data_IF_004982068265
#
_entry.id   IF_004982068265
#
_cell.length_a   1.000
_cell.length_b   1.000
_cell.length_c   1.000
_cell.angle_alpha   90.00
_cell.angle_beta   90.00
_cell.angle_gamma   90.00
#
_symmetry.space_group_name_H-M   'P 1'
#
loop_
_entity.id
_entity.type
_entity.pdbx_description
1 polymer ?
#
# COMPACT_ATOMS: atom_id res chain seq x y z
N UNK A 1 4.70 5.64 10.46
CA UNK A 1 3.86 4.40 10.75
C UNK A 1 3.76 4.39 12.15
N UNK A 2 2.60 5.18 13.00
CA UNK A 2 2.45 4.70 14.22
C UNK A 2 2.31 3.28 14.62
N UNK A 3 2.45 3.02 15.11
CA UNK A 3 2.67 1.72 16.16
C UNK A 3 1.88 1.71 17.30
N UNK A 4 0.53 1.62 17.29
CA UNK A 4 -0.91 1.44 17.75
C UNK A 4 -0.19 0.08 18.54
N UNK A 5 0.36 0.05 19.68
CA UNK A 5 0.42 -1.26 20.10
C UNK A 5 -0.47 -1.50 21.07
N UNK A 6 -2.06 -2.32 20.87
CA UNK A 6 -2.49 -2.52 22.13
C UNK A 6 -1.88 -3.67 23.08
N UNK A 7 -1.91 -3.07 24.02
CA UNK A 7 -1.85 -3.74 25.28
C UNK A 7 -2.39 -4.44 25.77
N UNK A 8 -2.63 -5.83 26.12
CA UNK A 8 -3.56 -6.63 26.65
C UNK A 8 -4.90 -5.86 27.33
N UNK A 9 -5.00 -4.79 28.01
CA UNK A 9 -6.39 -3.67 28.66
C UNK A 9 -5.87 -2.56 28.06
N UNK A 10 -6.97 -2.62 27.01
CA UNK A 10 -7.05 -0.89 26.55
C UNK A 10 -8.52 -0.39 26.71
N UNK A 11 -8.76 0.45 27.65
CA UNK A 11 -9.75 0.65 27.96
C UNK A 11 -11.02 1.17 26.51
N UNK A 12 -10.23 1.64 26.14
CA UNK A 12 -10.49 2.52 24.70
C UNK A 12 -10.63 1.98 23.43
N UNK A 13 -11.26 0.76 23.25
CA UNK A 13 -11.24 -0.20 22.33
C UNK A 13 -12.31 0.21 21.14
N UNK A 14 -13.23 1.13 20.90
CA UNK A 14 -13.75 2.17 19.95
C UNK A 14 -13.00 2.81 19.58
N UNK A 15 -11.87 3.55 19.94
CA UNK A 15 -11.00 4.75 20.05
C UNK A 15 -9.87 3.72 19.30
N UNK A 16 -9.92 2.92 19.32
CA UNK A 16 -8.13 2.16 18.67
C UNK A 16 -8.90 1.50 17.39
N UNK A 17 -9.89 1.02 17.62
CA UNK A 17 -10.63 0.87 16.07
C UNK A 17 -11.09 2.37 15.19
N UNK A 18 -10.86 3.39 15.14
CA UNK A 18 -11.33 4.20 14.85
C UNK A 18 -9.99 4.97 14.21
N UNK A 19 -9.04 4.75 15.12
CA UNK A 19 -7.31 5.21 15.25
C UNK A 19 -7.13 4.29 14.33
N UNK A 20 -7.12 3.23 14.12
CA UNK A 20 -6.35 2.09 13.23
C UNK A 20 -7.12 2.59 11.76
N UNK A 21 -8.33 2.91 11.51
CA UNK A 21 -9.46 2.97 10.79
C UNK A 21 -8.31 4.23 9.64
N UNK A 22 -8.57 4.84 10.58
CA UNK A 22 -7.74 6.85 10.03
C UNK A 22 -6.34 7.16 10.03
N UNK A 23 -5.71 6.20 10.49
CA UNK A 23 -4.43 6.56 10.48
C UNK A 23 -3.33 5.48 9.87
N UNK A 24 -4.00 4.70 9.35
CA UNK A 24 -3.49 3.76 7.98
C UNK A 24 -3.89 4.28 6.95
N UNK A 25 -4.58 5.61 6.58
CA UNK A 25 -4.80 6.06 5.44
C UNK A 25 -3.39 7.15 5.20
N UNK A 26 -2.96 6.66 4.09
CA UNK A 26 -1.53 7.13 3.70
C UNK A 26 -1.84 8.48 3.53
N UNK A 27 -1.52 9.75 3.91
CA UNK A 27 -1.33 11.41 3.79
C UNK A 27 -1.70 11.49 2.22
N UNK A 28 -0.53 10.81 1.46
CA UNK A 28 -0.29 11.13 0.13
C UNK A 28 0.07 10.10 -0.40
N UNK A 29 -0.25 10.08 -2.25
CA UNK A 29 -0.21 8.93 -3.19
C UNK A 29 1.10 8.46 -3.49
N UNK A 30 2.35 8.88 -3.15
CA UNK A 30 3.52 8.84 -3.06
C UNK A 30 4.22 7.76 -3.09
N UNK A 31 3.19 7.05 -2.35
CA UNK A 31 3.24 5.44 -1.67
C UNK A 31 3.60 4.50 -2.63
N UNK A 32 2.49 5.06 -3.14
CA UNK A 32 1.58 3.91 -4.60
C UNK A 32 2.81 4.50 -5.48
N UNK A 33 2.79 5.41 -5.73
CA UNK A 33 3.54 6.31 -7.59
C UNK A 33 4.83 5.75 -7.45
N UNK A 34 5.77 5.66 -6.46
CA UNK A 34 6.65 4.86 -6.69
C UNK A 34 6.63 3.41 -7.12
N UNK A 35 5.88 2.43 -6.74
CA UNK A 35 5.49 1.24 -7.46
C UNK A 35 5.24 1.48 -8.70
N UNK A 36 4.58 2.39 -9.09
CA UNK A 36 4.18 2.62 -10.57
C UNK A 36 5.39 3.24 -11.42
N UNK A 37 6.38 4.21 -10.80
CA UNK A 37 7.63 4.65 -11.21
C UNK A 37 8.36 3.41 -11.76
N UNK A 38 8.24 2.17 -10.74
CA UNK A 38 9.10 1.16 -11.08
C UNK A 38 8.74 0.29 -12.15
N UNK A 39 7.39 0.10 -12.02
CA UNK A 39 6.74 -0.79 -13.08
C UNK A 39 6.73 -0.14 -14.75
N UNK A 40 6.31 0.56 -14.49
CA UNK A 40 6.81 1.77 -16.08
C UNK A 40 7.84 0.88 -16.55
N UNK A 41 9.06 0.40 -15.84
CA UNK A 41 10.08 0.03 -16.96
C UNK A 41 9.59 -1.24 -17.61
N UNK A 42 8.64 -2.13 -16.62
CA UNK A 42 8.37 -3.86 -17.24
C UNK A 42 6.86 -3.39 -18.26
N UNK A 43 6.41 -2.34 -18.28
CA UNK A 43 5.36 -2.34 -19.10
C UNK A 43 5.66 -1.42 -20.28
N UNK A 44 6.60 -1.11 -20.70
CA UNK A 44 7.21 -0.20 -21.81
C UNK A 44 8.04 -0.77 -22.57
N UNK A 45 7.33 -0.74 -24.06
CA UNK A 45 6.91 -1.65 -25.12
C UNK A 45 8.13 -2.25 -25.70
N UNK A 46 9.73 -0.93 -25.46
CA UNK A 46 10.72 -1.27 -26.64
C UNK A 46 11.59 -1.78 -25.51
N UNK A 47 11.67 -2.68 -24.42
CA UNK A 47 12.52 -3.11 -23.33
C UNK A 47 11.65 -4.74 -22.81
N UNK A 48 10.41 -4.59 -22.20
CA UNK A 48 9.60 -5.31 -21.69
C UNK A 48 7.95 -5.24 -22.20
N UNK A 49 7.36 -6.25 -22.78
CA UNK A 49 6.56 -6.50 -23.28
C UNK A 49 5.35 -7.17 -22.61
N UNK A 50 5.28 -6.81 -21.09
CA UNK A 50 4.97 -7.26 -20.18
C UNK A 50 2.82 -7.08 -20.48
N UNK A 51 1.81 -7.91 -20.06
CA UNK A 51 0.94 -7.68 -20.67
C UNK A 51 0.32 -6.74 -19.39
N UNK A 52 -0.61 -5.66 -19.46
CA UNK A 52 -1.66 -5.31 -18.33
C UNK A 52 -1.91 -6.16 -17.25
N UNK A 53 -2.41 -7.47 -17.59
CA UNK A 53 -3.16 -8.19 -16.80
C UNK A 53 -1.75 -8.99 -15.60
N UNK A 54 -0.90 -9.48 -16.83
CA UNK A 54 0.25 -10.37 -15.67
C UNK A 54 0.99 -8.92 -15.03
N UNK A 55 0.84 -7.79 -15.29
CA UNK A 55 1.43 -6.55 -14.87
C UNK A 55 0.66 -6.22 -13.39
N UNK A 56 -0.48 -6.13 -13.32
CA UNK A 56 -0.92 -5.94 -12.29
C UNK A 56 -1.36 -7.04 -11.46
N UNK A 57 -1.60 -8.29 -11.93
CA UNK A 57 -1.12 -9.34 -10.81
C UNK A 57 0.24 -9.43 -9.83
N UNK A 58 1.52 -8.71 -10.75
CA UNK A 58 2.54 -8.89 -10.16
C UNK A 58 2.68 -7.65 -9.16
N UNK A 59 1.98 -6.50 -9.35
CA UNK A 59 1.57 -4.97 -8.87
C UNK A 59 0.56 -5.49 -7.52
N UNK A 60 0.43 -6.10 -7.37
CA UNK A 60 -0.68 -7.42 -6.08
C UNK A 60 0.15 -7.79 -5.12
N UNK A 61 1.21 -8.45 -6.38
CA UNK A 61 1.89 -9.90 -4.89
C UNK A 61 3.07 -8.99 -4.79
N UNK A 62 3.58 -7.96 -4.96
CA UNK A 62 4.95 -6.89 -4.33
C UNK A 62 4.35 -6.35 -3.01
#
# INVERSE_FOLDING_TARGET
MVLVRTTSSNPYTTLTKLATKYLCIPATTAAVERVFSQSGFLFRPHRARMTRKTLQQLTLLK
#
